data_IF_730378096155
#
_entry.id   IF_730378096155
#
_cell.length_a   1.000
_cell.length_b   1.000
_cell.length_c   1.000
_cell.angle_alpha   90.00
_cell.angle_beta   90.00
_cell.angle_gamma   90.00
#
_symmetry.space_group_name_H-M   'P 1'
#
loop_
_entity.id
_entity.type
_entity.pdbx_description
1 polymer ?
#
# COMPACT_ATOMS: atom_id res chain seq x y z
N UNK A 1 34.34 -32.06 52.74
CA UNK A 1 34.83 -31.75 51.82
C UNK A 1 34.36 -30.99 50.88
N UNK A 2 34.36 -30.19 50.37
CA UNK A 2 33.54 -28.84 49.60
C UNK A 2 32.99 -29.41 47.60
N UNK A 3 31.66 -29.06 47.53
CA UNK A 3 30.90 -28.71 46.46
C UNK A 3 30.89 -29.72 45.64
N UNK A 4 30.01 -29.68 44.63
CA UNK A 4 29.65 -29.49 43.45
C UNK A 4 28.04 -29.31 43.39
N UNK A 5 27.24 -28.02 43.10
CA UNK A 5 26.19 -27.91 42.96
C UNK A 5 26.01 -27.78 41.22
N UNK A 6 24.61 -27.79 40.95
CA UNK A 6 24.18 -27.96 39.85
C UNK A 6 23.07 -26.85 39.47
N UNK A 7 23.10 -25.98 39.55
CA UNK A 7 22.32 -24.87 39.54
C UNK A 7 21.45 -25.75 38.17
N UNK A 8 20.28 -25.68 38.39
CA UNK A 8 19.38 -25.75 37.34
C UNK A 8 18.60 -24.23 36.89
N UNK A 9 19.05 -24.06 35.62
CA UNK A 9 18.71 -22.50 35.05
C UNK A 9 17.10 -22.46 35.03
N UNK A 10 16.42 -21.46 35.74
CA UNK A 10 15.37 -21.80 35.36
C UNK A 10 14.77 -20.45 34.26
N UNK A 11 14.42 -20.72 32.68
CA UNK A 11 14.25 -20.58 31.53
C UNK A 11 12.85 -19.13 31.62
N UNK A 12 12.92 -18.51 32.13
CA UNK A 12 11.72 -17.24 32.37
C UNK A 12 11.32 -16.63 30.89
N UNK A 13 10.70 -17.36 30.35
CA UNK A 13 10.06 -17.03 29.31
C UNK A 13 9.53 -15.61 29.04
N UNK A 14 9.92 -14.47 28.70
CA UNK A 14 9.74 -13.13 29.07
C UNK A 14 9.17 -12.77 27.76
N UNK A 15 7.79 -13.37 27.45
CA UNK A 15 6.85 -13.13 26.32
C UNK A 15 6.61 -11.80 26.70
N UNK A 16 7.37 -10.91 26.26
CA UNK A 16 6.75 -8.87 25.89
C UNK A 16 6.00 -9.39 24.55
N UNK A 17 4.77 -9.34 25.16
CA UNK A 17 3.89 -8.54 23.99
C UNK A 17 3.48 -7.35 23.86
N UNK A 18 4.91 -6.87 23.29
CA UNK A 18 5.12 -5.51 22.66
C UNK A 18 4.11 -5.77 21.41
N UNK A 19 2.75 -5.05 21.82
CA UNK A 19 1.85 -4.63 20.66
C UNK A 19 2.75 -3.47 19.85
N UNK A 20 3.28 -3.81 18.23
CA UNK A 20 3.39 -3.01 17.70
C UNK A 20 2.17 -2.55 17.51
N UNK A 21 1.96 -1.83 17.75
CA UNK A 21 1.32 -0.50 17.06
C UNK A 21 2.33 -0.32 16.10
N UNK A 22 2.25 -0.69 14.96
CA UNK A 22 3.34 -0.04 13.95
C UNK A 22 2.80 1.16 13.36
N UNK A 23 3.62 2.08 14.14
CA UNK A 23 3.33 3.46 14.12
C UNK A 23 3.73 3.11 12.35
N UNK A 24 3.20 2.89 11.02
CA UNK A 24 3.57 2.78 10.18
C UNK A 24 5.00 4.28 9.80
N UNK A 25 5.89 3.61 9.51
CA UNK A 25 6.92 4.17 9.31
C UNK A 25 6.65 4.85 7.63
N UNK A 26 5.67 6.05 7.70
CA UNK A 26 5.37 6.90 6.38
C UNK A 26 6.71 7.33 6.06
N UNK A 27 7.82 6.34 5.09
CA UNK A 27 8.69 7.44 4.81
C UNK A 27 8.59 8.19 4.06
N UNK A 28 8.98 9.34 4.55
CA UNK A 28 9.25 10.64 4.19
C UNK A 28 8.95 11.66 2.44
N UNK A 29 6.95 10.49 2.10
CA UNK A 29 6.56 10.65 1.37
C UNK A 29 5.74 12.29 1.27
N UNK A 30 5.75 13.34 0.73
CA UNK A 30 5.28 14.40 1.23
C UNK A 30 3.86 14.18 1.32
N UNK A 31 3.02 14.49 1.85
CA UNK A 31 1.57 14.78 2.10
C UNK A 31 0.82 14.95 0.67
N UNK A 32 -0.15 14.47 -0.27
CA UNK A 32 -0.22 14.51 -1.62
C UNK A 32 0.60 13.52 -2.64
N UNK A 33 1.59 12.60 -2.18
CA UNK A 33 2.67 12.69 -3.04
C UNK A 33 2.11 10.84 -3.28
N UNK A 34 1.92 10.85 -4.92
CA UNK A 34 1.71 9.18 -5.40
C UNK A 34 3.48 8.83 -6.05
N UNK A 35 3.89 7.87 -5.23
CA UNK A 35 5.20 6.99 -5.95
C UNK A 35 5.28 5.96 -6.80
N UNK A 36 5.94 6.44 -7.98
CA UNK A 36 6.32 5.09 -8.76
C UNK A 36 6.86 4.34 -7.94
N UNK A 37 6.73 3.18 -7.85
CA UNK A 37 7.99 2.06 -7.38
C UNK A 37 8.16 1.31 -8.62
N UNK A 38 9.64 0.86 -8.29
CA UNK A 38 9.84 -0.09 -9.54
C UNK A 38 8.72 -1.60 -9.10
N UNK A 39 8.59 -2.56 -9.72
CA UNK A 39 7.73 -4.18 -9.36
C UNK A 39 8.85 -4.64 -8.58
N UNK A 40 10.06 -4.60 -8.45
CA UNK A 40 10.45 -5.41 -7.36
C UNK A 40 10.64 -4.41 -6.02
N UNK A 41 10.16 -3.18 -5.33
CA UNK A 41 9.59 -2.27 -4.79
C UNK A 41 8.44 -2.49 -4.18
N UNK A 42 7.72 -2.45 -5.34
CA UNK A 42 5.94 -3.11 -5.25
C UNK A 42 6.18 -4.57 -4.67
N UNK A 43 6.92 -5.50 -5.15
CA UNK A 43 6.99 -6.89 -4.44
C UNK A 43 7.03 -6.85 -3.10
N UNK A 44 8.28 -6.33 -2.44
CA UNK A 44 9.24 -6.05 -1.38
C UNK A 44 7.92 -5.26 -0.46
N UNK A 45 7.10 -4.16 -0.71
CA UNK A 45 6.72 -3.16 -0.21
C UNK A 45 5.27 -4.37 0.51
N UNK A 46 4.26 -5.08 -0.55
CA UNK A 46 3.34 -6.01 -0.51
C UNK A 46 3.70 -6.92 0.47
N UNK A 47 4.98 -7.32 0.54
CA UNK A 47 5.72 -8.73 1.55
C UNK A 47 5.63 -8.29 2.81
N UNK A 48 6.25 -6.72 3.02
CA UNK A 48 6.87 -6.82 3.99
C UNK A 48 5.66 -5.97 4.89
N UNK A 49 5.17 -4.54 4.50
CA UNK A 49 4.09 -3.89 4.91
C UNK A 49 2.43 -4.22 4.11
N UNK A 50 2.52 -3.56 2.81
CA UNK A 50 1.30 -3.95 2.04
C UNK A 50 0.38 -3.09 2.62
N UNK A 51 0.67 -1.84 3.63
CA UNK A 51 -0.70 -0.93 3.98
C UNK A 51 -0.29 0.37 2.68
N UNK A 52 -2.10 0.61 2.84
CA UNK A 52 -1.80 1.94 2.04
C UNK A 52 -2.44 2.20 0.78
N UNK A 53 -2.56 3.05 0.20
CA UNK A 53 -3.05 3.25 -1.25
C UNK A 53 -2.24 2.76 -2.24
N UNK A 54 -2.68 1.89 -3.19
CA UNK A 54 -1.96 1.65 -4.50
C UNK A 54 -2.57 2.05 -5.60
N UNK A 55 -2.07 2.62 -6.40
CA UNK A 55 -2.52 2.46 -7.86
C UNK A 55 -1.93 1.64 -8.49
N UNK A 56 -2.63 0.86 -9.55
CA UNK A 56 -1.92 -0.16 -10.60
C UNK A 56 -2.77 0.56 -12.25
N UNK A 57 -1.20 1.16 -12.31
CA UNK A 57 -1.50 1.63 -13.97
C UNK A 57 -1.08 0.63 -14.78
N UNK A 58 -2.10 0.23 -15.75
CA UNK A 58 -2.22 -0.45 -17.45
C UNK A 58 -2.26 0.39 -18.26
N UNK A 59 -3.13 1.62 -18.50
CA UNK A 59 -3.27 1.58 -19.74
C UNK A 59 -2.63 2.90 -19.66
N UNK A 60 -1.17 2.80 -20.85
CA UNK A 60 -0.35 3.67 -20.93
C UNK A 60 -0.86 5.09 -21.32
N UNK A 61 -1.58 5.47 -21.73
CA UNK A 61 -2.52 6.21 -22.74
C UNK A 61 -3.30 7.89 -21.96
N UNK A 62 -3.80 6.63 -20.72
CA UNK A 62 -4.02 7.20 -19.73
C UNK A 62 -3.67 7.57 -18.59
N UNK A 63 -2.57 7.01 -18.47
CA UNK A 63 -1.91 7.26 -17.12
C UNK A 63 -1.59 8.34 -16.07
N UNK A 64 -1.24 9.37 -17.23
CA UNK A 64 -0.90 10.59 -16.51
C UNK A 64 -2.50 11.42 -16.13
N UNK A 65 -3.59 11.36 -16.92
CA UNK A 65 -5.05 11.38 -16.47
C UNK A 65 -5.17 10.99 -15.42
N UNK A 66 -4.87 9.52 -15.09
CA UNK A 66 -5.85 9.17 -13.86
C UNK A 66 -4.57 9.40 -12.81
N UNK A 67 -3.53 8.88 -12.91
CA UNK A 67 -2.60 9.19 -11.53
C UNK A 67 -2.41 10.98 -11.34
N UNK A 68 -2.95 11.88 -12.16
CA UNK A 68 -3.50 13.55 -11.93
C UNK A 68 -4.82 13.40 -10.74
N UNK A 69 -5.58 12.67 -11.42
CA UNK A 69 -6.78 12.42 -10.60
C UNK A 69 -6.82 12.18 -8.71
N UNK A 70 -5.96 11.09 -9.06
CA UNK A 70 -5.55 10.36 -7.72
C UNK A 70 -4.84 11.60 -6.96
N UNK A 71 -3.62 11.82 -7.08
CA UNK A 71 -2.77 13.13 -6.76
C UNK A 71 -3.66 14.24 -6.45
N UNK A 72 -5.00 14.45 -6.82
CA UNK A 72 -5.33 16.03 -6.26
C UNK A 72 -6.51 15.35 -5.07
N UNK A 73 -7.13 14.12 -5.21
CA UNK A 73 -7.23 13.51 -4.27
C UNK A 73 -6.44 13.09 -2.87
N UNK A 74 -5.57 12.69 -3.39
CA UNK A 74 -4.96 12.31 -1.90
C UNK A 74 -4.19 13.77 -0.80
N UNK A 75 -3.51 15.05 -1.99
CA UNK A 75 -4.03 15.74 -1.49
C UNK A 75 -4.52 16.88 -0.53
N UNK A 76 -5.77 16.76 -1.25
CA UNK A 76 -7.34 17.19 -0.52
C UNK A 76 -7.85 16.54 0.83
N UNK A 77 -7.00 15.11 1.21
CA UNK A 77 -7.41 14.12 2.12
C UNK A 77 -6.15 13.98 3.02
N UNK A 78 -5.01 14.93 2.91
CA UNK A 78 -3.54 14.46 3.36
C UNK A 78 -3.22 12.61 3.70
N UNK A 79 -3.33 12.34 2.44
CA UNK A 79 -2.63 10.86 2.52
C UNK A 79 -2.22 11.28 1.17
N UNK A 80 -0.93 9.60 1.37
CA UNK A 80 -0.40 9.41 0.00
C UNK A 80 -0.15 7.84 -0.43
N UNK A 81 0.26 7.81 -1.38
CA UNK A 81 0.27 6.43 -2.13
C UNK A 81 0.99 5.91 -2.69
N UNK A 82 1.46 4.71 -3.27
CA UNK A 82 2.36 3.83 -4.16
C UNK A 82 1.41 3.77 -5.66
N UNK A 83 2.48 3.69 -6.51
CA UNK A 83 2.14 3.17 -7.87
C UNK A 83 2.91 1.96 -8.33
N UNK A 84 2.82 1.17 -9.14
CA UNK A 84 3.04 0.00 -10.37
C UNK A 84 2.50 0.55 -11.13
N UNK A 85 2.80 1.03 -12.35
CA UNK A 85 3.40 0.97 -13.57
C UNK A 85 3.57 -0.12 -14.45
N UNK A 86 2.63 -0.62 -15.28
CA UNK A 86 2.96 -1.98 -16.47
C UNK A 86 3.82 -1.64 -17.13
N UNK A 87 4.09 -0.53 -18.12
CA UNK A 87 4.73 0.19 -18.60
C UNK A 87 6.58 0.17 -18.18
N UNK A 88 6.74 0.42 -16.55
CA UNK A 88 7.78 0.59 -15.64
C UNK A 88 9.13 -0.56 -16.12
N UNK A 89 9.93 -0.07 -16.45
CA UNK A 89 11.09 -0.80 -17.38
C UNK A 89 11.47 -2.12 -16.86
N UNK A 90 11.72 -1.89 -15.49
CA UNK A 90 11.87 -2.81 -14.08
C UNK A 90 10.56 -4.19 -14.37
N UNK A 91 9.36 -3.81 -15.54
CA UNK A 91 8.30 -4.53 -15.56
C UNK A 91 8.13 -5.89 -16.50
N UNK A 92 8.05 -7.06 -15.89
CA UNK A 92 8.01 -8.26 -16.74
C UNK A 92 6.22 -8.68 -17.36
N UNK A 93 6.59 -8.19 -19.19
CA UNK A 93 5.24 -8.34 -19.39
C UNK A 93 4.83 -10.16 -19.47
N UNK A 94 5.64 -10.68 -19.00
CA UNK A 94 5.32 -12.34 -18.89
C UNK A 94 4.30 -12.38 -17.76
N UNK A 95 4.47 -11.26 -17.06
CA UNK A 95 3.95 -11.47 -15.32
C UNK A 95 2.79 -10.39 -15.56
N UNK A 96 1.71 -11.19 -14.61
CA UNK A 96 0.30 -10.53 -13.92
C UNK A 96 1.08 -9.64 -12.90
N UNK A 97 0.53 -8.22 -12.47
CA UNK A 97 0.44 -7.78 -11.71
C UNK A 97 0.67 -8.51 -10.24
N UNK A 98 -0.33 -9.35 -10.00
CA UNK A 98 -0.48 -11.05 -8.87
C UNK A 98 1.27 -11.19 -8.44
N UNK A 99 2.23 -10.99 -9.41
CA UNK A 99 3.72 -11.72 -9.70
C UNK A 99 4.05 -10.49 -8.20
N UNK A 100 3.62 -9.27 -8.36
CA UNK A 100 3.97 -8.46 -7.69
C UNK A 100 2.93 -7.90 -6.39
N UNK A 101 2.58 -9.08 -5.84
CA UNK A 101 1.55 -8.81 -4.51
C UNK A 101 -0.01 -8.25 -4.77
N UNK A 102 -0.09 -7.01 -6.25
CA UNK A 102 -1.00 -6.17 -6.40
C UNK A 102 -2.15 -7.55 -6.99
N UNK A 103 -3.25 -7.52 -6.52
CA UNK A 103 -4.39 -8.34 -6.96
C UNK A 103 -5.59 -7.58 -7.06
N UNK A 104 -5.38 -6.13 -7.32
CA UNK A 104 -6.53 -5.53 -7.41
C UNK A 104 -6.90 -5.42 -9.40
N UNK A 105 -7.79 -4.82 -9.72
CA UNK A 105 -8.16 -4.85 -11.87
C UNK A 105 -6.70 -4.06 -12.31
N UNK A 106 -6.92 -3.69 -13.23
CA UNK A 106 -6.14 -3.00 -14.26
C UNK A 106 -6.78 -1.61 -13.79
N UNK A 107 -6.16 -0.50 -14.11
CA UNK A 107 -6.25 1.12 -13.97
C UNK A 107 -7.47 1.34 -12.78
N UNK A 108 -7.01 0.74 -11.31
CA UNK A 108 -7.61 1.00 -10.46
C UNK A 108 -6.91 1.83 -8.92
N UNK A 109 -7.12 2.63 -8.21
CA UNK A 109 -7.22 2.64 -7.31
C UNK A 109 -7.58 2.00 -6.21
N UNK A 110 -6.73 1.05 -5.22
CA UNK A 110 -7.25 0.39 -4.07
C UNK A 110 -6.18 0.83 -3.17
N UNK A 111 -6.89 0.18 -1.37
CA UNK A 111 -6.41 0.42 -0.07
C UNK A 111 -6.21 -1.00 0.31
N UNK A 112 -4.81 -1.87 0.88
CA UNK A 112 -4.57 -2.27 1.32
C UNK A 112 -4.72 -2.20 2.81
N UNK A 113 -4.36 -3.24 3.45
CA UNK A 113 -4.09 -3.80 4.72
C UNK A 113 -3.65 -5.24 4.56
N UNK A 114 -1.81 -5.24 5.37
CA UNK A 114 -1.15 -6.43 5.22
C UNK A 114 -0.85 -6.75 4.18
N UNK A 115 -1.04 -6.22 2.82
CA UNK A 115 -0.81 -6.90 1.44
C UNK A 115 -1.95 -7.42 1.32
N UNK A 116 -3.32 -7.07 1.52
CA UNK A 116 -4.88 -8.01 1.83
C UNK A 116 -5.33 -6.46 0.85
N UNK A 117 -6.12 -6.91 -0.31
CA UNK A 117 -7.00 -5.97 -1.05
C UNK A 117 -8.14 -5.52 -0.44
N UNK A 118 -8.13 -4.57 -0.09
CA UNK A 118 -9.44 -4.16 0.83
C UNK A 118 -10.91 -3.88 0.53
N UNK A 119 -10.45 -2.52 -0.81
CA UNK A 119 -11.60 -2.25 -1.55
C UNK A 119 -10.59 -1.20 -2.80
N UNK A 120 -11.10 -1.42 -4.11
CA UNK A 120 -10.83 -0.82 -5.21
C UNK A 120 -11.60 -0.19 -5.58
N UNK A 121 -11.33 1.14 -6.67
CA UNK A 121 -12.40 1.72 -7.59
C UNK A 121 -11.23 1.76 -8.62
N UNK A 122 -11.84 1.16 -9.99
CA UNK A 122 -11.63 1.37 -11.24
C UNK A 122 -11.62 2.49 -11.77
N UNK A 123 -10.88 3.15 -12.49
CA UNK A 123 -10.97 4.55 -13.22
C UNK A 123 -12.23 4.61 -14.36
N UNK A 124 -12.43 3.29 -15.33
CA UNK A 124 -13.03 3.61 -16.40
C UNK A 124 -14.47 3.64 -16.52
N UNK A 125 -15.14 3.06 -15.12
CA UNK A 125 -16.38 2.85 -14.37
C UNK A 125 -16.91 4.50 -14.72
N UNK A 126 -16.52 5.81 -14.64
CA UNK A 126 -17.01 7.05 -14.62
C UNK A 126 -16.27 7.66 -15.82
N UNK A 127 -17.59 8.57 -16.03
CA UNK A 127 -16.63 9.52 -17.22
C UNK A 127 -15.47 10.63 -16.08
N UNK A 128 -14.54 11.27 -17.09
CA UNK A 128 -13.42 12.26 -16.59
C UNK A 128 -14.19 13.14 -15.73
N UNK A 129 -15.56 13.73 -15.89
CA UNK A 129 -16.31 15.00 -15.09
C UNK A 129 -16.50 14.34 -13.44
N UNK A 130 -16.64 12.89 -13.10
CA UNK A 130 -17.17 12.60 -12.20
C UNK A 130 -16.29 11.63 -11.58
N UNK A 131 -14.79 11.10 -12.20
CA UNK A 131 -14.21 10.74 -11.41
C UNK A 131 -13.28 11.12 -10.36
N UNK A 132 -13.06 12.63 -10.39
CA UNK A 132 -12.27 13.11 -9.33
C UNK A 132 -13.26 13.05 -8.27
N UNK A 133 -14.34 13.39 -8.27
CA UNK A 133 -15.38 13.40 -7.11
C UNK A 133 -15.76 12.13 -6.24
N UNK A 134 -15.08 11.26 -7.03
CA UNK A 134 -15.44 9.38 -6.43
C UNK A 134 -14.30 8.61 -6.34
N UNK A 135 -13.23 9.56 -6.33
CA UNK A 135 -12.00 9.15 -5.98
C UNK A 135 -11.43 10.02 -4.80
N UNK A 136 -12.14 11.16 -4.83
CA UNK A 136 -12.26 11.96 -2.95
C UNK A 136 -12.96 11.30 -2.33
N UNK A 137 -14.59 10.61 -2.24
CA UNK A 137 -15.60 9.83 -1.62
C UNK A 137 -14.59 8.57 -1.46
N UNK A 138 -13.87 7.59 -2.10
CA UNK A 138 -13.20 6.55 -2.14
C UNK A 138 -12.14 6.51 -1.13
N UNK A 139 -11.64 7.60 -1.37
CA UNK A 139 -9.77 7.87 -0.29
C UNK A 139 -10.47 8.66 1.05
N UNK A 140 -11.40 9.61 0.94
CA UNK A 140 -11.88 10.02 2.61
C UNK A 140 -12.29 8.50 3.02
N UNK A 141 -13.27 7.59 2.48
CA UNK A 141 -13.71 6.10 3.34
C UNK A 141 -13.18 5.53 3.58
N UNK A 142 -11.89 5.50 2.78
CA UNK A 142 -10.58 4.57 3.76
C UNK A 142 -10.08 4.70 4.54
N UNK A 143 -9.95 6.18 4.47
CA UNK A 143 -8.99 7.16 5.62
C UNK A 143 -9.80 6.77 7.02
N UNK A 144 -11.07 7.12 6.56
CA UNK A 144 -11.96 7.14 8.31
C UNK A 144 -11.79 6.05 8.37
N UNK A 145 -11.96 5.17 7.76
CA UNK A 145 -12.35 3.08 8.14
C UNK A 145 -10.82 2.62 8.24
N UNK A 146 -9.73 3.12 7.72
CA UNK A 146 -8.64 2.15 8.29
C UNK A 146 -7.03 3.05 8.74
N UNK A 147 -7.26 4.32 8.51
CA UNK A 147 -6.31 5.16 8.92
C UNK A 147 -6.51 6.14 9.74
N UNK A 148 -7.24 6.85 10.07
CA UNK A 148 -8.00 7.82 11.47
C UNK A 148 -8.75 7.00 12.45
N UNK A 149 -8.61 5.87 12.89
CA UNK A 149 -9.27 4.67 13.83
C UNK A 149 -8.59 4.99 15.51
#
# INVERSE_FOLDING_TARGET
MTQKSKIIAVIVALVAVLGIGSTLVFSNSKKGELEELSPSKMKQFMLEDGTGFVVYSFDKEQRDFYTNQVKKSFEKNNVSGKELNSYHTGYDGTKGQSYYGVKQRTDTLAYYQKGELKKEIKFEKYKSSELEKELDVFVRNMKEMYIDK
#
